data_IF_298511024445
#
_entry.id   IF_298511024445
#
_cell.length_a   1.000
_cell.length_b   1.000
_cell.length_c   1.000
_cell.angle_alpha   90.00
_cell.angle_beta   90.00
_cell.angle_gamma   90.00
#
_symmetry.space_group_name_H-M   'P 1'
#
loop_
_entity.id
_entity.type
_entity.pdbx_description
1 polymer ?
#
# COMPACT_ATOMS: atom_id res chain seq x y z
N UNK A 1 -19.98 -3.21 28.25
CA UNK A 1 -18.56 -4.36 28.63
C UNK A 1 -18.15 -4.11 27.33
N UNK A 2 -17.20 -3.20 26.31
CA UNK A 2 -16.31 -2.80 25.62
C UNK A 2 -15.92 -3.94 24.89
N UNK A 3 -16.55 -4.31 23.59
CA UNK A 3 -16.05 -5.76 23.13
C UNK A 3 -15.12 -5.07 21.79
N UNK A 4 -13.95 -4.54 23.28
CA UNK A 4 -12.31 -4.89 21.95
C UNK A 4 -12.34 -5.81 21.03
N UNK A 5 -13.07 -6.20 20.14
CA UNK A 5 -12.73 -7.26 18.93
C UNK A 5 -10.85 -6.69 18.71
N UNK A 6 -9.89 -7.44 19.39
CA UNK A 6 -8.56 -8.20 19.15
C UNK A 6 -8.82 -7.98 17.49
N UNK A 7 -8.09 -7.18 17.03
CA UNK A 7 -8.07 -7.38 15.86
C UNK A 7 -6.81 -8.42 15.25
N UNK A 8 -7.53 -9.63 14.88
CA UNK A 8 -6.94 -11.08 14.76
C UNK A 8 -6.21 -10.12 13.15
N UNK A 9 -5.03 -10.29 13.78
CA UNK A 9 -3.87 -9.84 12.38
C UNK A 9 -3.87 -10.77 11.75
N UNK A 10 -3.71 -10.90 10.63
CA UNK A 10 -3.44 -12.05 9.40
C UNK A 10 -2.31 -12.16 9.55
N UNK A 11 -2.26 -13.78 9.75
CA UNK A 11 -1.18 -14.42 10.11
C UNK A 11 -0.58 -14.85 8.31
N UNK A 12 0.48 -13.87 8.02
CA UNK A 12 1.30 -14.16 7.19
C UNK A 12 2.36 -15.18 7.14
N UNK A 13 2.52 -16.13 6.85
CA UNK A 13 3.53 -17.35 6.37
C UNK A 13 5.18 -16.42 6.72
N UNK A 14 6.26 -17.25 7.15
CA UNK A 14 7.68 -16.58 7.28
C UNK A 14 8.33 -16.08 5.64
N UNK A 15 7.70 -16.90 4.37
CA UNK A 15 8.08 -16.23 3.18
C UNK A 15 7.40 -15.22 2.63
N UNK A 16 5.99 -15.17 2.55
CA UNK A 16 5.89 -13.77 2.63
C UNK A 16 6.26 -12.83 3.49
N UNK A 17 6.27 -12.83 4.80
CA UNK A 17 7.03 -11.89 5.64
C UNK A 17 8.85 -11.23 5.29
N UNK A 18 9.35 -12.65 4.75
CA UNK A 18 10.75 -12.12 3.82
C UNK A 18 10.73 -11.35 2.58
N UNK A 19 9.45 -11.82 1.93
CA UNK A 19 9.44 -11.07 0.75
C UNK A 19 8.99 -9.69 1.04
N UNK A 20 7.96 -9.35 1.82
CA UNK A 20 7.39 -7.68 2.57
C UNK A 20 9.33 -7.26 2.68
N UNK A 21 10.38 -7.60 3.51
CA UNK A 21 11.21 -7.21 3.95
C UNK A 21 12.07 -6.91 2.50
N UNK A 22 12.01 -7.72 1.33
CA UNK A 22 12.85 -7.10 -0.40
C UNK A 22 12.05 -6.18 -0.33
N UNK A 23 10.46 -6.52 -0.76
CA UNK A 23 9.61 -5.18 -0.81
C UNK A 23 10.10 -4.20 -0.86
N UNK A 24 10.69 -3.85 1.03
CA UNK A 24 10.47 -2.68 1.43
C UNK A 24 11.65 -1.93 1.02
N UNK A 25 12.85 -3.01 1.36
CA UNK A 25 14.11 -1.92 0.38
C UNK A 25 14.19 -1.63 -0.89
N UNK A 26 13.68 -2.49 -1.88
CA UNK A 26 13.10 -2.07 -2.95
C UNK A 26 12.44 -0.57 -3.36
N UNK A 27 11.25 -0.64 -2.71
CA UNK A 27 10.62 0.30 -2.74
C UNK A 27 11.53 1.79 -1.80
N UNK A 28 12.27 1.29 -0.92
CA UNK A 28 13.27 2.50 -0.47
C UNK A 28 13.85 3.23 -1.69
N UNK A 29 14.68 1.98 -2.67
CA UNK A 29 15.44 2.38 -3.29
C UNK A 29 14.75 3.43 -3.91
N UNK A 30 13.79 2.41 -4.78
CA UNK A 30 12.79 3.19 -6.11
C UNK A 30 12.51 4.80 -5.73
N UNK A 31 11.90 4.96 -4.65
CA UNK A 31 11.36 6.59 -4.01
C UNK A 31 12.33 6.79 -3.83
N UNK A 32 13.67 6.85 -3.07
CA UNK A 32 14.52 7.59 -3.02
C UNK A 32 15.09 8.11 -5.07
N UNK A 33 15.08 7.60 -5.46
CA UNK A 33 16.18 7.47 -7.01
C UNK A 33 15.05 8.08 -7.71
N UNK A 34 13.65 8.32 -7.62
CA UNK A 34 13.13 8.69 -8.50
C UNK A 34 12.23 10.03 -8.07
N UNK A 35 12.86 10.21 -6.48
CA UNK A 35 12.54 11.49 -5.60
C UNK A 35 10.62 11.47 -5.53
N UNK A 36 10.14 10.04 -5.37
CA UNK A 36 8.47 9.99 -5.32
C UNK A 36 7.72 9.95 -4.00
N UNK A 37 8.08 10.19 -3.35
CA UNK A 37 7.86 9.83 -1.91
C UNK A 37 6.39 10.98 -1.72
N UNK A 38 6.26 11.81 -2.17
CA UNK A 38 4.38 12.49 -2.53
C UNK A 38 3.73 11.70 -3.21
N UNK A 39 3.83 11.35 -4.51
CA UNK A 39 2.69 10.69 -4.54
C UNK A 39 2.70 9.21 -4.54
N UNK A 40 3.54 8.34 -3.99
CA UNK A 40 3.76 7.40 -3.35
C UNK A 40 2.78 7.21 -1.70
N UNK A 41 2.79 8.10 -0.95
CA UNK A 41 1.94 8.69 -0.07
C UNK A 41 0.55 8.85 -0.50
N UNK A 42 0.33 9.64 -1.15
CA UNK A 42 -0.96 10.11 -2.04
C UNK A 42 -1.74 8.45 -2.83
N UNK A 43 -0.97 8.10 -3.55
CA UNK A 43 -1.48 6.64 -3.29
C UNK A 43 -1.71 5.77 -2.74
N UNK A 44 -1.14 5.61 -1.33
CA UNK A 44 -1.61 5.16 -0.10
C UNK A 44 -2.57 5.40 0.14
N UNK A 45 -3.14 6.56 0.43
CA UNK A 45 -3.97 7.41 1.08
C UNK A 45 -4.90 7.20 0.64
N UNK A 46 -5.35 7.26 -1.08
CA UNK A 46 -6.26 7.55 -1.66
C UNK A 46 -7.15 6.22 -2.12
N UNK A 47 -6.03 5.12 -2.06
CA UNK A 47 -6.58 3.36 -1.49
C UNK A 47 -7.05 3.52 -0.67
N UNK A 48 -7.02 4.08 0.50
CA UNK A 48 -7.53 3.54 1.99
C UNK A 48 -8.39 4.43 2.31
N UNK A 49 -8.74 5.65 1.41
CA UNK A 49 -9.57 6.92 2.20
C UNK A 49 -11.22 6.36 1.67
N UNK A 50 -11.54 5.12 0.64
CA UNK A 50 -12.57 5.01 0.67
C UNK A 50 -13.27 4.15 1.06
N UNK A 51 -13.05 4.07 2.49
CA UNK A 51 -13.59 2.76 3.28
C UNK A 51 -14.92 3.97 3.80
N UNK A 52 -15.99 2.98 3.55
CA UNK A 52 -17.12 3.19 4.29
C UNK A 52 -17.77 2.10 5.64
N UNK A 53 -17.54 2.57 6.93
CA UNK A 53 -17.84 1.63 7.80
C UNK A 53 -18.95 1.06 8.05
N UNK A 54 -20.13 1.78 7.69
CA UNK A 54 -21.40 1.00 7.38
C UNK A 54 -21.68 -0.23 6.33
N UNK A 55 -21.13 0.13 5.61
CA UNK A 55 -21.00 -1.15 4.34
C UNK A 55 -19.77 -2.00 4.57
N UNK A 56 -18.75 -1.59 5.21
CA UNK A 56 -17.70 -2.35 4.70
C UNK A 56 -17.22 -2.51 3.66
N UNK A 57 -17.56 -1.90 2.56
CA UNK A 57 -16.91 -1.29 1.11
C UNK A 57 -15.49 -0.56 1.26
N UNK A 58 -14.66 -0.80 0.16
CA UNK A 58 -13.33 0.10 0.00
C UNK A 58 -12.10 0.19 1.02
N UNK A 59 -11.09 0.70 1.30
CA UNK A 59 -10.37 0.96 1.40
C UNK A 59 -9.23 0.42 1.07
N UNK A 60 -7.94 -0.38 2.07
CA UNK A 60 -6.81 0.03 1.54
C UNK A 60 -6.90 -1.69 0.79
N UNK A 61 -7.19 -1.83 -0.49
CA UNK A 61 -7.16 -3.31 -1.17
C UNK A 61 -7.03 -3.36 -2.35
N UNK A 62 -6.17 -1.97 -2.71
CA UNK A 62 -5.93 -1.73 -4.07
C UNK A 62 -6.42 -1.91 -4.95
N UNK A 63 -7.82 -1.54 -4.77
CA UNK A 63 -8.38 -1.56 -5.85
C UNK A 63 -8.66 0.16 -6.66
N UNK A 64 -7.82 0.96 -6.47
CA UNK A 64 -6.93 2.33 -7.27
C UNK A 64 -6.39 1.60 -8.43
N UNK A 65 -5.72 0.89 -8.39
CA UNK A 65 -5.15 0.52 -9.74
C UNK A 65 -6.47 -0.06 -10.85
N UNK A 66 -7.57 -0.08 -10.41
CA UNK A 66 -8.52 -0.43 -11.68
C UNK A 66 -9.25 0.92 -12.30
N UNK A 67 -9.38 1.35 -13.99
CA UNK A 67 -9.43 1.93 -14.22
C UNK A 67 -10.87 2.59 -14.11
N UNK A 68 -11.52 2.27 -13.67
CA UNK A 68 -12.94 3.08 -13.22
C UNK A 68 -12.70 3.53 -11.74
N UNK A 69 -11.49 3.57 -11.01
CA UNK A 69 -10.94 4.25 -9.93
C UNK A 69 -9.54 5.26 -10.26
N UNK A 70 -8.76 4.70 -11.05
CA UNK A 70 -7.38 5.95 -11.40
C UNK A 70 -7.84 6.83 -11.88
N UNK A 71 -9.09 6.79 -12.87
CA UNK A 71 -9.33 7.83 -13.78
C UNK A 71 -10.49 9.01 -13.37
N UNK A 72 -10.74 8.77 -11.93
CA UNK A 72 -11.27 9.62 -11.18
C UNK A 72 -10.59 10.72 -11.37
N UNK A 73 -11.29 11.60 -11.35
CA UNK A 73 -11.14 13.35 -11.20
C UNK A 73 -9.44 13.56 -9.83
N UNK A 74 -10.62 13.21 -8.29
CA UNK A 74 -9.38 12.79 -7.49
C UNK A 74 -8.58 11.96 -7.22
N UNK A 75 -8.16 11.11 -7.92
CA UNK A 75 -7.21 10.09 -8.24
C UNK A 75 -6.76 10.90 -9.53
N UNK A 76 -6.49 11.64 -10.06
CA UNK A 76 -5.73 12.18 -11.45
C UNK A 76 -4.30 12.00 -10.77
N UNK A 77 -3.53 11.89 -12.04
CA UNK A 77 -2.20 11.46 -11.75
C UNK A 77 -1.43 10.03 -11.04
N UNK A 78 -2.20 9.66 -10.32
CA UNK A 78 -1.92 8.64 -9.52
C UNK A 78 -1.77 7.12 -10.31
N UNK A 79 -1.83 7.43 -11.47
CA UNK A 79 -0.92 6.16 -12.60
C UNK A 79 0.32 5.86 -12.71
N UNK A 80 0.81 6.81 -12.69
CA UNK A 80 2.31 7.15 -12.35
C UNK A 80 2.76 6.57 -11.07
N UNK A 81 2.64 6.43 -10.23
CA UNK A 81 3.05 5.81 -8.77
C UNK A 81 2.29 4.12 -8.96
N UNK A 82 0.95 3.85 -9.14
CA UNK A 82 0.36 2.64 -9.89
C UNK A 82 1.65 1.88 -10.83
N UNK A 83 2.17 2.59 -11.76
CA UNK A 83 2.88 2.10 -12.60
C UNK A 83 4.52 2.07 -11.96
N UNK A 84 4.93 2.57 -10.86
CA UNK A 84 6.15 2.38 -10.19
C UNK A 84 5.77 1.34 -9.36
N UNK A 85 4.57 1.25 -8.63
CA UNK A 85 4.70 -0.13 -7.63
C UNK A 85 4.30 -1.29 -8.58
N UNK A 86 3.97 -1.27 -9.93
CA UNK A 86 3.85 -2.05 -10.50
C UNK A 86 5.63 -2.77 -10.92
N UNK A 87 6.32 -2.19 -10.87
CA UNK A 87 7.49 -2.92 -11.19
C UNK A 87 8.17 -3.21 -9.87
N UNK A 88 7.88 -3.32 -8.43
CA UNK A 88 7.63 -3.70 -7.35
C UNK A 88 7.25 -4.79 -7.50
N UNK A 89 6.00 -4.96 -8.20
CA UNK A 89 4.73 -6.06 -8.01
C UNK A 89 5.40 -7.25 -9.62
N UNK A 90 6.22 -6.72 -10.07
CA UNK A 90 6.98 -7.79 -10.97
C UNK A 90 8.10 -8.52 -10.38
N UNK A 91 8.36 -7.68 -9.61
CA UNK A 91 10.09 -8.48 -8.51
C UNK A 91 9.24 -9.07 -7.50
N UNK A 92 8.00 -8.81 -7.02
CA UNK A 92 7.31 -9.55 -5.72
C UNK A 92 5.97 -10.22 -6.51
N UNK A 93 5.88 -11.26 -6.94
CA UNK A 93 4.63 -11.37 -7.63
C UNK A 93 3.96 -12.02 -6.41
N UNK A 94 4.31 -12.63 -5.31
CA UNK A 94 3.57 -13.31 -4.60
C UNK A 94 2.68 -11.79 -3.48
N UNK A 95 3.47 -11.03 -3.02
CA UNK A 95 2.84 -9.65 -2.38
C UNK A 95 1.66 -9.13 -2.93
N UNK A 96 -0.30 -8.41 -2.14
CA UNK A 96 -0.33 -8.10 -2.66
C UNK A 96 -0.68 -6.81 -3.17
N UNK A 97 -1.46 -6.40 -3.78
CA UNK A 97 -1.09 -4.86 -4.72
C UNK A 97 -1.56 -4.00 -3.57
N UNK A 98 -2.25 -4.53 -2.95
CA UNK A 98 -2.86 -3.80 -0.81
C UNK A 98 -1.57 -3.67 -0.80
N UNK A 99 -1.00 -4.82 -0.26
CA UNK A 99 -0.04 -4.64 0.84
C UNK A 99 1.57 -3.68 0.22
N UNK A 100 2.04 -3.83 -1.20
CA UNK A 100 2.49 -3.37 -2.12
C UNK A 100 2.31 -1.39 -1.95
N UNK A 101 1.01 -1.37 -2.09
CA UNK A 101 0.77 0.46 -1.85
C UNK A 101 0.20 0.90 -0.64
N UNK A 102 -0.06 -0.02 0.50
CA UNK A 102 0.23 0.37 1.90
C UNK A 102 1.93 0.74 2.13
N UNK A 103 2.37 -0.70 1.57
CA UNK A 103 3.95 -0.54 2.34
C UNK A 103 4.69 1.08 1.79
N UNK A 104 4.46 1.21 0.00
CA UNK A 104 4.79 2.18 -0.20
C UNK A 104 4.80 3.84 0.37
N UNK A 105 3.35 3.81 1.03
CA UNK A 105 3.18 4.67 1.59
C UNK A 105 4.15 5.12 3.23
N UNK A 106 4.30 3.78 3.50
CA UNK A 106 5.06 3.57 4.87
C UNK A 106 6.12 3.98 4.47
N UNK A 107 7.19 3.55 3.37
CA UNK A 107 8.41 3.65 3.25
C UNK A 107 8.23 5.20 2.40
N UNK A 108 7.58 5.75 2.10
CA UNK A 108 7.53 6.68 1.63
C UNK A 108 7.65 8.40 2.74
N UNK A 109 7.01 7.71 3.91
CA UNK A 109 6.97 8.70 5.12
C UNK A 109 8.62 8.51 5.69
N UNK A 110 9.29 7.19 5.86
CA UNK A 110 10.37 7.36 6.27
C UNK A 110 11.67 8.00 5.36
N UNK A 111 11.54 7.41 3.83
CA UNK A 111 12.48 8.30 2.85
C UNK A 111 12.43 9.82 3.06
N UNK A 112 11.14 10.23 3.19
CA UNK A 112 10.79 11.96 4.24
C UNK A 112 11.29 12.57 5.31
N UNK A 113 11.89 11.59 5.82
CA UNK A 113 12.83 11.51 7.25
C UNK A 113 11.76 11.63 8.79
N UNK A 114 10.37 11.29 7.79
CA UNK A 114 9.20 11.04 8.92
C UNK A 114 9.66 9.71 9.88
N UNK A 115 8.31 9.64 10.96
CA UNK A 115 8.45 8.58 11.62
C UNK A 115 8.29 6.84 11.03
N UNK A 116 8.70 6.23 11.42
CA UNK A 116 9.03 5.01 11.67
C UNK A 116 7.27 4.59 11.89
N UNK A 117 6.81 4.05 10.64
CA UNK A 117 5.31 3.35 10.83
C UNK A 117 5.28 1.70 11.03
N UNK A 118 4.75 1.03 11.97
CA UNK A 118 4.96 -0.63 11.68
C UNK A 118 4.00 -1.04 10.88
N UNK A 119 4.30 -1.72 9.57
CA UNK A 119 3.72 -2.31 8.69
C UNK A 119 3.22 -3.62 9.13
N UNK A 120 1.92 -3.51 9.27
CA UNK A 120 1.64 -5.29 9.21
C UNK A 120 1.17 -5.72 7.78
N UNK A 121 1.33 -6.84 7.06
CA UNK A 121 1.20 -7.96 6.03
C UNK A 121 -0.21 -8.08 6.41
N UNK A 122 -0.60 -8.45 5.14
CA UNK A 122 -1.84 -9.57 4.98
C UNK A 122 -3.24 -9.22 4.23
N UNK A 123 -2.88 -8.23 3.59
CA UNK A 123 -4.15 -7.50 3.18
C UNK A 123 -4.59 -8.23 1.84
N UNK A 124 -5.53 -8.87 1.46
CA UNK A 124 -6.33 -9.34 0.42
C UNK A 124 -6.88 -8.70 -0.60
N UNK A 125 -6.50 -8.81 -1.59
CA UNK A 125 -7.24 -8.21 -2.76
C UNK A 125 -8.51 -8.51 -2.68
N UNK A 126 -9.17 -7.81 -3.32
CA UNK A 126 -10.93 -8.08 -3.55
C UNK A 126 -10.93 -8.48 -5.07
#
# INVERSE_FOLDING_TARGET
MNHHSIMEMPVVDAVYGAEIRKARRDLHHLISSKSCAPIMLRLAFHDAATYCKETQTGGPNGSIRKPEEFEQSVNKGLKTAIDFCEQIKLKHPMISYADIYQLAGVVAVEVAGGPTIEFIPGRKVL
#
